data_IF_432456149594
#
_entry.id   IF_432456149594
#
_cell.length_a   1.000
_cell.length_b   1.000
_cell.length_c   1.000
_cell.angle_alpha   90.00
_cell.angle_beta   90.00
_cell.angle_gamma   90.00
#
_symmetry.space_group_name_H-M   'P 1'
#
loop_
_entity.id
_entity.type
_entity.pdbx_description
1 polymer ?
#
# COMPACT_ATOMS: atom_id res chain seq x y z
N UNK A 1 -36.73 8.83 34.21
CA UNK A 1 -35.58 9.54 33.87
C UNK A 1 -34.28 8.98 33.03
N UNK A 2 -34.18 9.56 31.79
CA UNK A 2 -32.79 9.57 31.36
C UNK A 2 -31.71 8.19 31.32
N UNK A 3 -31.90 8.08 29.37
CA UNK A 3 -30.63 6.87 29.06
C UNK A 3 -29.59 7.14 28.99
N UNK A 4 -28.96 5.86 28.44
CA UNK A 4 -27.39 5.60 28.39
C UNK A 4 -27.92 4.29 27.49
N UNK A 5 -28.42 4.30 26.13
CA UNK A 5 -27.91 3.24 25.65
C UNK A 5 -26.22 3.39 24.69
N UNK A 6 -25.44 2.58 25.13
CA UNK A 6 -23.64 1.93 24.83
C UNK A 6 -24.10 0.74 23.64
N UNK A 7 -23.94 0.28 22.87
CA UNK A 7 -24.15 -0.94 21.97
C UNK A 7 -22.93 -1.39 21.98
N UNK A 8 -23.18 -3.26 22.01
CA UNK A 8 -22.10 -4.35 21.92
C UNK A 8 -21.03 -3.72 21.34
N UNK A 9 -19.74 -4.27 22.03
CA UNK A 9 -18.92 -4.99 21.42
C UNK A 9 -18.97 -5.89 20.82
N UNK A 10 -18.76 -6.38 19.70
CA UNK A 10 -18.47 -7.59 19.14
C UNK A 10 -17.13 -8.15 18.81
N UNK A 11 -16.57 -8.75 20.68
CA UNK A 11 -15.92 -10.03 20.17
C UNK A 11 -15.36 -10.32 18.79
N UNK A 12 -15.06 -10.13 17.76
CA UNK A 12 -13.88 -11.13 16.72
C UNK A 12 -13.26 -12.13 17.03
N UNK A 13 -14.14 -13.29 17.38
CA UNK A 13 -13.29 -14.99 17.96
C UNK A 13 -12.97 -15.02 16.29
N UNK A 14 -11.52 -15.02 16.36
CA UNK A 14 -10.64 -15.51 15.20
C UNK A 14 -10.89 -17.34 15.32
N UNK A 15 -11.08 -17.36 14.33
CA UNK A 15 -11.21 -19.36 14.19
C UNK A 15 -10.21 -20.19 14.46
N UNK A 16 -9.91 -21.08 15.50
CA UNK A 16 -8.83 -21.69 15.67
C UNK A 16 -8.10 -22.58 14.53
N UNK A 17 -7.92 -22.33 13.63
CA UNK A 17 -7.62 -22.83 12.50
C UNK A 17 -6.23 -21.64 11.50
N UNK A 18 -6.42 -20.95 11.66
CA UNK A 18 -5.28 -19.66 11.24
C UNK A 18 -4.16 -19.42 12.03
N UNK A 19 -3.91 -19.97 13.01
CA UNK A 19 -2.78 -19.35 13.83
C UNK A 19 -1.72 -20.36 13.92
N UNK A 20 -1.45 -21.40 12.96
CA UNK A 20 -0.84 -22.28 13.07
C UNK A 20 0.49 -22.38 11.51
N UNK A 21 0.09 -21.72 11.07
CA UNK A 21 0.95 -21.25 9.54
C UNK A 21 2.03 -19.66 9.50
N UNK A 22 2.05 -19.40 10.77
CA UNK A 22 2.70 -18.25 11.21
C UNK A 22 3.57 -18.90 12.20
N UNK A 23 3.89 -19.75 12.70
CA UNK A 23 5.44 -20.18 13.28
C UNK A 23 6.23 -20.56 12.41
N UNK A 24 6.51 -21.12 10.97
CA UNK A 24 7.08 -21.72 10.38
C UNK A 24 8.09 -20.35 9.25
N UNK A 25 8.19 -19.33 9.72
CA UNK A 25 9.27 -18.33 9.31
C UNK A 25 10.51 -18.51 9.90
N UNK A 26 11.83 -18.84 9.61
CA UNK A 26 13.03 -18.77 10.23
C UNK A 26 12.84 -17.31 10.27
N UNK A 27 13.02 -16.49 11.43
CA UNK A 27 13.39 -15.24 11.89
C UNK A 27 14.96 -15.14 11.29
N UNK A 28 15.62 -15.24 10.32
CA UNK A 28 16.63 -14.50 9.92
C UNK A 28 16.75 -13.18 9.90
N UNK A 29 17.57 -12.94 10.70
CA UNK A 29 18.36 -11.51 10.92
C UNK A 29 19.42 -11.33 10.20
N UNK A 30 19.74 -9.91 9.98
CA UNK A 30 20.47 -9.21 9.98
C UNK A 30 21.08 -8.56 8.40
N UNK A 31 19.92 -7.28 8.63
CA UNK A 31 20.95 -5.90 7.66
C UNK A 31 20.00 -4.92 8.20
N UNK A 32 20.08 -4.07 9.19
CA UNK A 32 19.37 -2.92 9.46
C UNK A 32 20.93 -2.14 9.57
N UNK A 33 21.06 -1.00 8.03
CA UNK A 33 21.06 0.66 8.04
C UNK A 33 20.90 1.00 6.91
N UNK A 34 19.77 1.85 6.93
CA UNK A 34 19.49 2.82 7.01
C UNK A 34 18.51 3.91 7.79
N UNK A 35 19.03 4.61 8.73
CA UNK A 35 18.40 5.30 10.04
C UNK A 35 18.25 6.54 9.25
N UNK A 36 16.76 6.57 8.14
CA UNK A 36 16.36 7.80 8.40
C UNK A 36 14.79 7.98 8.53
N UNK A 37 14.39 7.34 9.69
CA UNK A 37 13.19 7.13 10.18
C UNK A 37 12.91 8.43 11.20
N UNK A 38 12.26 9.50 10.47
CA UNK A 38 11.45 10.18 10.74
C UNK A 38 11.56 11.39 9.76
N UNK A 39 10.06 11.72 9.50
CA UNK A 39 9.67 13.17 8.24
C UNK A 39 10.03 12.44 7.10
N UNK A 40 8.56 12.63 6.34
CA UNK A 40 8.74 13.32 4.96
C UNK A 40 9.15 12.11 3.94
N UNK A 41 9.42 10.95 3.88
CA UNK A 41 10.07 10.10 2.88
C UNK A 41 8.58 10.01 1.98
N UNK A 42 8.65 10.68 0.65
CA UNK A 42 7.59 10.14 -0.04
C UNK A 42 8.28 9.00 -0.86
N UNK A 43 7.64 7.64 -0.95
CA UNK A 43 8.52 7.07 -2.11
C UNK A 43 8.57 7.03 -3.68
N UNK A 44 7.54 8.51 -4.12
CA UNK A 44 7.48 8.67 -4.92
C UNK A 44 7.90 10.40 -5.30
N UNK A 45 8.99 10.78 -6.19
CA UNK A 45 9.10 12.06 -6.52
C UNK A 45 8.02 12.92 -7.02
N UNK A 46 8.19 14.28 -6.35
CA UNK A 46 7.07 15.09 -7.23
C UNK A 46 7.45 15.64 -8.81
N UNK A 47 7.86 15.13 -9.32
CA UNK A 47 8.68 14.38 -11.08
C UNK A 47 7.85 13.58 -11.18
N UNK A 48 7.99 12.01 -10.59
CA UNK A 48 7.27 10.99 -11.00
C UNK A 48 5.74 11.47 -10.82
N UNK A 49 5.45 11.58 -9.69
CA UNK A 49 3.74 12.05 -9.94
C UNK A 49 2.92 12.56 -10.08
N UNK A 50 3.80 13.82 -11.60
CA UNK A 50 3.68 14.45 -12.39
C UNK A 50 3.23 13.53 -13.67
N UNK A 51 3.65 12.62 -14.08
CA UNK A 51 3.43 11.46 -14.81
C UNK A 51 2.59 10.71 -14.69
N UNK A 52 2.31 9.87 -12.88
CA UNK A 52 1.72 8.97 -12.99
C UNK A 52 0.04 9.75 -12.49
N UNK A 53 0.16 10.87 -11.98
CA UNK A 53 -1.45 11.60 -11.35
C UNK A 53 -2.22 11.44 -13.00
N UNK A 54 -1.73 11.85 -14.17
CA UNK A 54 -3.10 11.84 -15.26
C UNK A 54 -3.21 10.30 -15.40
N UNK A 55 -2.86 9.61 -15.17
CA UNK A 55 -3.02 8.28 -15.61
C UNK A 55 -3.96 7.52 -14.46
N UNK A 56 -4.44 8.19 -13.41
CA UNK A 56 -5.16 8.21 -12.14
C UNK A 56 -6.61 7.62 -12.89
N UNK A 57 -7.30 6.81 -12.43
CA UNK A 57 -8.45 7.24 -12.77
C UNK A 57 -9.85 8.36 -12.28
N UNK A 58 -10.30 9.21 -13.09
CA UNK A 58 -11.16 9.97 -12.99
C UNK A 58 -11.81 9.51 -11.34
N UNK A 59 -11.90 10.52 -10.24
CA UNK A 59 -12.93 9.79 -9.29
C UNK A 59 -14.21 9.82 -9.14
N UNK A 60 -14.58 8.76 -9.59
CA UNK A 60 -16.40 8.67 -9.06
C UNK A 60 -16.35 9.08 -7.98
N UNK A 61 -16.77 9.92 -7.52
CA UNK A 61 -17.59 10.87 -6.11
C UNK A 61 -17.70 12.06 -6.15
N UNK A 62 -18.99 12.53 -6.40
CA UNK A 62 -19.46 13.48 -5.57
C UNK A 62 -19.10 13.84 -4.05
N UNK A 63 -18.72 14.47 -4.01
CA UNK A 63 -18.94 15.31 -2.00
C UNK A 63 -17.59 14.55 -1.11
N UNK A 64 -16.88 13.96 -1.60
CA UNK A 64 -15.75 13.46 -0.46
C UNK A 64 -14.77 13.11 -1.01
N UNK A 65 -13.27 13.66 -0.88
CA UNK A 65 -11.78 14.11 -0.88
C UNK A 65 -11.09 12.91 -0.52
N UNK A 66 -11.69 11.38 -1.34
CA UNK A 66 -10.36 10.52 -1.13
C UNK A 66 -9.42 10.81 -0.35
N UNK A 67 -8.54 9.81 0.21
CA UNK A 67 -6.99 9.92 0.69
C UNK A 67 -6.09 10.25 -1.18
N UNK A 68 -5.19 11.18 -0.94
CA UNK A 68 -4.35 11.18 -1.99
C UNK A 68 -4.05 10.15 -2.57
N UNK A 69 -4.12 9.79 -3.70
CA UNK A 69 -3.84 9.13 -4.59
C UNK A 69 -2.48 9.00 -4.70
N UNK A 70 -1.58 9.65 -4.07
CA UNK A 70 -0.45 10.06 -4.53
C UNK A 70 0.14 8.81 -3.40
N UNK A 71 -0.76 9.25 -2.02
CA UNK A 71 -0.36 8.35 -0.48
C UNK A 71 -0.46 6.78 -0.93
N UNK A 72 -1.33 6.34 -1.57
CA UNK A 72 -2.09 4.87 -2.00
C UNK A 72 -0.64 4.77 -3.18
N UNK A 73 -0.07 5.50 -4.06
CA UNK A 73 0.83 4.81 -4.85
C UNK A 73 2.14 4.81 -3.94
N UNK A 74 2.32 5.55 -2.93
CA UNK A 74 4.06 5.35 -2.30
C UNK A 74 3.74 4.72 -1.21
N UNK A 75 2.55 4.18 -0.69
CA UNK A 75 2.16 2.71 0.28
C UNK A 75 2.48 1.68 -0.83
N UNK A 76 2.05 1.19 -2.11
CA UNK A 76 2.64 0.37 -3.07
C UNK A 76 3.83 -0.03 -3.25
N UNK A 77 4.28 1.48 -3.85
CA UNK A 77 5.66 1.32 -3.98
C UNK A 77 6.32 0.87 -2.52
N UNK A 78 6.11 1.21 -1.39
CA UNK A 78 7.13 1.12 -0.28
C UNK A 78 6.79 -0.41 -0.35
N UNK A 79 5.62 -1.53 -0.03
CA UNK A 79 5.79 -2.84 0.01
C UNK A 79 6.13 -3.76 -1.37
N UNK A 80 6.31 -2.51 -2.36
CA UNK A 80 6.78 -3.31 -3.59
C UNK A 80 8.72 -3.29 -3.19
N UNK A 81 9.28 -2.22 -2.94
CA UNK A 81 10.56 -2.08 -2.57
C UNK A 81 11.14 -3.12 -1.47
N UNK A 82 10.39 -2.64 -0.41
CA UNK A 82 10.38 -3.49 1.02
C UNK A 82 10.38 -4.52 1.41
N UNK A 83 9.80 -5.59 0.26
CA UNK A 83 8.91 -6.75 -0.04
C UNK A 83 7.59 -6.78 1.36
N UNK A 84 7.90 -5.78 1.94
CA UNK A 84 6.31 -5.90 3.00
C UNK A 84 5.27 -6.47 3.30
N UNK A 85 4.60 -7.21 3.93
CA UNK A 85 3.17 -7.71 3.59
C UNK A 85 2.49 -6.57 4.21
N UNK A 86 1.37 -6.34 3.55
CA UNK A 86 0.36 -5.04 3.47
C UNK A 86 0.02 -4.90 4.90
N UNK A 87 -0.05 -5.86 6.37
CA UNK A 87 -0.66 -6.29 7.19
C UNK A 87 0.41 -4.82 8.20
N UNK A 88 1.98 -4.76 7.73
CA UNK A 88 2.97 -4.62 7.93
C UNK A 88 3.01 -3.02 7.48
N UNK A 89 2.59 -2.24 6.62
CA UNK A 89 2.63 -1.48 6.16
C UNK A 89 2.18 -0.20 6.89
N UNK A 90 3.49 0.92 6.78
CA UNK A 90 3.14 1.78 8.26
C UNK A 90 2.05 2.48 8.32
N UNK A 91 1.72 3.07 9.09
CA UNK A 91 0.40 4.03 9.44
C UNK A 91 0.34 5.06 8.84
N UNK A 92 1.35 5.38 8.11
CA UNK A 92 1.51 7.10 7.75
C UNK A 92 0.79 6.80 6.48
N UNK A 93 0.88 6.08 5.50
CA UNK A 93 0.34 5.19 4.05
C UNK A 93 -0.99 5.45 3.96
N UNK A 94 -1.91 5.03 5.44
CA UNK A 94 -3.16 4.85 5.46
C UNK A 94 -3.64 3.04 6.49
N UNK A 95 -4.95 2.58 6.20
CA UNK A 95 -5.11 1.96 6.09
C UNK A 95 -4.91 1.04 5.16
N UNK A 96 -4.02 -0.25 5.56
CA UNK A 96 -3.72 -1.04 4.96
C UNK A 96 -4.07 -1.86 3.91
N UNK A 97 -5.72 -2.49 4.11
CA UNK A 97 -6.61 -2.70 3.65
C UNK A 97 -7.49 -1.83 2.55
N UNK A 98 -7.15 -0.60 2.77
CA UNK A 98 -7.64 0.46 1.59
C UNK A 98 -6.53 0.42 0.48
N UNK A 99 -5.43 0.82 0.91
CA UNK A 99 -4.12 0.34 -0.34
C UNK A 99 -4.28 -1.14 -1.01
N UNK A 100 -4.10 -2.27 0.13
CA UNK A 100 -4.58 -3.30 -0.79
C UNK A 100 -5.89 -3.28 -1.89
N UNK A 101 -6.86 -3.02 -1.34
CA UNK A 101 -7.98 -2.83 -2.50
C UNK A 101 -7.84 -1.94 -3.27
N UNK A 102 -7.55 -0.55 -3.23
CA UNK A 102 -7.15 0.05 -4.55
C UNK A 102 -5.75 -0.50 -5.28
N UNK A 103 -4.56 -1.11 -4.68
CA UNK A 103 -4.04 -2.00 -5.58
C UNK A 103 -4.68 -3.15 -6.53
N UNK A 104 -5.93 -4.20 -5.88
CA UNK A 104 -6.24 -5.25 -6.70
C UNK A 104 -7.14 -4.08 -7.87
N UNK A 105 -7.70 -3.44 -7.77
CA UNK A 105 -8.96 -2.68 -8.73
C UNK A 105 -7.57 -2.12 -9.71
N UNK A 106 -6.39 -1.29 -9.23
CA UNK A 106 -5.36 -0.97 -10.18
C UNK A 106 -4.78 -2.20 -11.16
N UNK A 107 -4.56 -3.16 -10.44
CA UNK A 107 -3.97 -4.24 -11.11
C UNK A 107 -5.07 -4.73 -11.93
N UNK A 108 -6.44 -4.79 -11.69
CA UNK A 108 -7.22 -5.75 -12.71
C UNK A 108 -8.18 -4.24 -13.36
N UNK A 109 -7.82 -3.24 -13.13
CA UNK A 109 -7.84 -1.70 -14.64
C UNK A 109 -6.85 -1.92 -15.37
N UNK A 110 -6.10 -2.61 -15.55
CA UNK A 110 -4.51 -1.87 -16.00
C UNK A 110 -3.46 -0.96 -15.26
N UNK A 111 -4.18 0.42 -14.80
CA UNK A 111 -3.74 1.44 -14.00
C UNK A 111 -2.45 1.00 -13.66
N UNK A 112 -1.96 0.02 -13.30
CA UNK A 112 -0.55 0.00 -12.57
C UNK A 112 0.45 -0.61 -13.66
N UNK A 113 -0.05 -1.43 -14.74
CA UNK A 113 0.59 -1.97 -15.85
C UNK A 113 0.79 -0.31 -16.60
N UNK A 114 -0.19 0.15 -16.92
CA UNK A 114 0.45 1.67 -17.66
C UNK A 114 1.32 2.39 -16.95
N UNK A 115 1.38 2.65 -15.40
CA UNK A 115 2.59 2.84 -14.70
C UNK A 115 3.27 2.44 -14.72
N UNK A 116 3.73 1.33 -14.73
CA UNK A 116 5.43 0.35 -15.09
C UNK A 116 5.61 0.58 -16.38
N UNK A 117 4.91 0.77 -17.06
CA UNK A 117 5.74 1.24 -18.82
C UNK A 117 5.95 2.75 -18.68
N UNK A 118 5.83 3.93 -18.13
CA UNK A 118 6.06 4.73 -18.06
C UNK A 118 7.86 5.15 -17.98
N UNK A 119 8.24 5.99 -18.75
CA UNK A 119 10.08 6.27 -17.83
C UNK A 119 9.69 7.30 -17.39
N UNK A 120 10.24 7.10 -15.53
CA UNK A 120 9.93 7.72 -14.73
C UNK A 120 11.60 8.31 -14.47
N UNK A 121 11.39 9.30 -13.70
CA UNK A 121 13.30 9.44 -13.65
C UNK A 121 13.68 8.71 -12.74
N UNK A 122 15.30 8.71 -12.51
CA UNK A 122 15.78 7.53 -12.12
C UNK A 122 15.67 6.93 -11.23
N UNK A 123 15.57 8.42 -10.20
CA UNK A 123 15.37 7.77 -8.72
C UNK A 123 14.55 6.92 -8.31
N UNK A 124 12.90 6.87 -9.02
CA UNK A 124 12.04 6.34 -8.95
C UNK A 124 11.87 5.16 -9.51
N UNK A 125 12.88 4.62 -10.98
CA UNK A 125 13.16 3.62 -11.48
C UNK A 125 13.15 2.27 -10.25
N UNK A 126 13.40 2.24 -8.95
CA UNK A 126 13.96 0.96 -8.20
C UNK A 126 12.51 0.28 -7.80
N UNK A 127 11.61 1.23 -7.26
CA UNK A 127 10.61 1.08 -6.85
C UNK A 127 9.20 0.61 -8.02
N UNK A 128 9.56 1.14 -8.92
CA UNK A 128 8.85 1.11 -9.99
C UNK A 128 8.96 -0.64 -10.73
N UNK A 129 10.33 -0.53 -10.88
CA UNK A 129 10.69 -2.31 -11.22
C UNK A 129 10.31 -3.05 -10.36
N UNK A 130 10.24 -3.13 -8.69
CA UNK A 130 9.93 -3.90 -7.82
C UNK A 130 8.55 -4.05 -8.48
N UNK A 131 7.45 -2.37 -8.00
CA UNK A 131 6.18 -3.00 -8.70
C UNK A 131 6.18 -3.44 -9.92
N UNK A 132 6.57 -3.74 -11.40
CA UNK A 132 6.54 -4.52 -12.12
C UNK A 132 6.51 -5.71 -11.88
N UNK A 133 8.28 -6.24 -10.71
CA UNK A 133 7.98 -7.81 -10.97
C UNK A 133 6.78 -8.47 -9.67
N UNK A 134 6.61 -7.51 -8.63
CA UNK A 134 5.21 -8.05 -8.18
C UNK A 134 3.79 -8.28 -9.10
N UNK A 135 3.77 -7.38 -9.99
CA UNK A 135 2.92 -7.66 -10.85
C UNK A 135 2.96 -8.95 -11.44
N UNK A 136 3.85 -9.60 -12.36
CA UNK A 136 4.71 -10.92 -12.59
C UNK A 136 4.55 -11.47 -11.86
N UNK A 137 4.66 -11.50 -10.29
CA UNK A 137 4.03 -12.96 -9.49
C UNK A 137 3.21 -12.85 -9.47
N UNK A 138 2.12 -12.64 -9.30
CA UNK A 138 0.77 -12.72 -9.03
C UNK A 138 -0.61 -13.18 -10.34
N UNK A 139 -0.09 -13.60 -10.86
CA UNK A 139 -0.99 -14.47 -11.97
C UNK A 139 -0.29 -15.93 -11.87
#
# INVERSE_FOLDING_TARGET
MTWLRRPRARRVLLHPGQQQLLDALPQHTGTQTSALTASGRREVSDQAWALICPLMPRQQSAGGRWREHRLLIDGIAHTARTDTPWRDLPAHYGPWQTCYRRYKRWLADGTLHQITALTLPTPDHEWQIAVARRLHRGS
#
